data_IF_192669800797
#
_entry.id   IF_192669800797
#
_cell.length_a   1.000
_cell.length_b   1.000
_cell.length_c   1.000
_cell.angle_alpha   90.00
_cell.angle_beta   90.00
_cell.angle_gamma   90.00
#
_symmetry.space_group_name_H-M   'P 1'
#
loop_
_entity.id
_entity.type
_entity.pdbx_description
1 polymer ?
#
# COMPACT_ATOMS: atom_id res chain seq x y z
N UNK A 1 -7.62 15.27 -8.04
CA UNK A 1 -6.08 16.05 -7.58
C UNK A 1 -5.83 16.68 -8.49
N UNK A 2 -6.72 17.56 -9.08
CA UNK A 2 -6.01 18.49 -9.91
C UNK A 2 -5.10 19.18 -9.51
N UNK A 3 -4.08 20.13 -10.72
CA UNK A 3 -2.99 20.81 -10.55
C UNK A 3 -3.46 21.86 -9.61
N UNK A 4 -4.83 23.03 -9.92
CA UNK A 4 -4.83 23.69 -8.74
C UNK A 4 -4.72 23.26 -7.41
N UNK A 5 -5.22 22.05 -6.82
CA UNK A 5 -5.01 21.27 -5.43
C UNK A 5 -3.48 20.99 -5.16
N UNK A 6 -3.03 20.67 -6.15
CA UNK A 6 -2.01 20.12 -5.83
C UNK A 6 -0.77 21.69 -5.59
N UNK A 7 -0.43 22.69 -6.20
CA UNK A 7 0.17 23.92 -6.21
C UNK A 7 -0.49 24.25 -4.93
N UNK A 8 -1.77 24.58 -4.26
CA UNK A 8 -1.80 24.74 -2.85
C UNK A 8 -1.53 24.15 -2.15
N UNK A 9 -1.35 22.57 -1.67
CA UNK A 9 -0.57 21.84 -1.26
C UNK A 9 0.80 21.97 -1.30
N UNK A 10 1.58 22.46 -2.15
CA UNK A 10 2.83 22.59 -2.59
C UNK A 10 3.38 23.76 -1.93
N UNK A 11 2.34 24.63 -2.17
CA UNK A 11 3.06 26.40 -1.63
C UNK A 11 2.50 25.81 0.49
N UNK A 12 1.73 25.19 0.71
CA UNK A 12 1.59 25.13 2.39
C UNK A 12 2.73 24.21 2.71
N UNK A 13 2.96 23.46 2.15
CA UNK A 13 4.18 22.71 2.59
C UNK A 13 5.60 23.82 2.43
N UNK A 14 6.16 24.37 1.43
CA UNK A 14 7.26 25.71 1.41
C UNK A 14 7.11 26.57 2.58
N UNK A 15 5.83 27.11 2.79
CA UNK A 15 5.64 28.05 4.09
C UNK A 15 5.82 27.40 5.69
N UNK A 16 5.31 26.34 5.62
CA UNK A 16 5.79 25.40 7.06
C UNK A 16 7.08 25.37 6.95
N UNK A 17 7.84 24.86 5.27
CA UNK A 17 9.23 24.69 5.33
C UNK A 17 9.98 26.00 6.13
N UNK A 18 9.43 26.77 5.46
CA UNK A 18 10.21 28.02 5.54
C UNK A 18 10.02 29.45 7.25
N UNK A 19 8.97 28.43 7.45
CA UNK A 19 8.48 28.75 8.74
C UNK A 19 9.59 28.20 10.02
N UNK A 20 9.33 26.78 9.73
CA UNK A 20 10.41 25.84 10.81
C UNK A 20 11.96 26.40 10.49
N UNK A 21 12.99 26.68 9.42
CA UNK A 21 14.11 26.62 9.12
C UNK A 21 14.57 28.02 9.15
N UNK A 22 13.89 28.94 8.99
CA UNK A 22 14.26 30.38 8.33
C UNK A 22 14.65 30.49 6.60
N UNK A 23 13.75 29.81 6.26
CA UNK A 23 14.54 30.05 4.66
C UNK A 23 13.67 29.25 3.76
N UNK A 24 13.11 30.05 2.85
CA UNK A 24 12.46 30.19 1.66
C UNK A 24 13.53 29.04 0.42
N UNK A 25 12.58 28.14 0.75
CA UNK A 25 13.60 26.90 -0.46
C UNK A 25 12.83 26.89 -2.08
N UNK A 26 11.58 27.92 -2.31
CA UNK A 26 11.17 27.87 -3.38
C UNK A 26 12.53 28.46 -4.38
N UNK A 27 13.21 29.26 -4.00
CA UNK A 27 14.19 29.76 -5.37
C UNK A 27 15.27 28.86 -5.70
N UNK A 28 14.98 27.48 -4.80
CA UNK A 28 16.78 26.55 -4.81
C UNK A 28 15.75 25.03 -5.45
N UNK A 29 15.05 25.21 -5.96
CA UNK A 29 14.01 23.72 -6.31
C UNK A 29 14.58 24.05 -8.18
N UNK A 30 15.13 23.45 -8.22
CA UNK A 30 15.38 23.20 -10.05
C UNK A 30 14.96 21.73 -10.40
N UNK A 31 13.96 21.43 -9.62
CA UNK A 31 13.15 20.17 -10.45
C UNK A 31 11.87 19.87 -8.94
N UNK A 32 10.60 20.02 -9.69
CA UNK A 32 9.36 19.65 -8.99
C UNK A 32 8.64 18.56 -9.35
N UNK A 33 8.21 17.61 -8.35
CA UNK A 33 7.54 16.22 -9.09
C UNK A 33 6.73 16.11 -8.53
N UNK A 34 5.33 15.71 -8.87
CA UNK A 34 4.01 15.70 -7.92
C UNK A 34 3.67 14.32 -8.26
N UNK A 35 2.81 13.54 -6.97
CA UNK A 35 2.63 12.12 -7.45
C UNK A 35 1.39 11.69 -6.09
N UNK A 36 0.35 11.68 -6.60
CA UNK A 36 -0.82 12.01 -5.60
C UNK A 36 -1.46 10.96 -6.17
N UNK A 37 -3.08 11.07 -5.44
CA UNK A 37 -4.09 10.05 -6.13
C UNK A 37 -4.57 9.10 -7.14
N UNK A 38 -4.07 9.69 -8.26
CA UNK A 38 -4.58 9.65 -9.73
C UNK A 38 -3.45 8.79 -10.25
N UNK A 39 -2.21 9.20 -9.43
CA UNK A 39 -1.34 8.33 -10.01
C UNK A 39 -0.56 7.15 -9.15
N UNK A 40 -1.73 6.96 -8.02
CA UNK A 40 -1.58 5.58 -7.17
C UNK A 40 -2.85 4.74 -8.11
N UNK A 41 -3.44 5.45 -8.77
CA UNK A 41 -4.60 4.69 -9.69
C UNK A 41 -4.25 4.14 -10.81
N UNK A 42 -3.01 5.01 -11.51
CA UNK A 42 -2.26 4.94 -12.69
C UNK A 42 -1.13 3.75 -12.58
N UNK A 43 -0.24 4.12 -11.70
CA UNK A 43 0.54 3.60 -11.78
C UNK A 43 0.93 1.94 -11.20
N UNK A 44 0.07 1.91 -9.85
CA UNK A 44 -0.10 0.83 -8.91
C UNK A 44 -1.06 0.22 -9.15
N UNK A 45 -2.24 0.56 -10.08
CA UNK A 45 -3.88 -0.07 -10.05
C UNK A 45 -4.28 0.11 -8.32
N UNK A 46 -3.83 0.82 -7.88
CA UNK A 46 -4.33 1.03 -6.38
C UNK A 46 -5.90 1.50 -6.57
N UNK A 47 -6.72 0.70 -5.58
CA UNK A 47 -7.93 1.03 -5.66
C UNK A 47 -8.62 2.00 -4.87
N UNK A 48 -9.32 3.27 -5.45
CA UNK A 48 -9.07 4.66 -5.21
C UNK A 48 -8.12 5.01 -4.71
N UNK A 49 -6.80 4.69 -5.32
CA UNK A 49 -5.55 5.72 -4.85
C UNK A 49 -5.33 5.39 -3.66
N UNK A 50 -5.54 4.50 -3.04
CA UNK A 50 -5.01 4.10 -1.21
C UNK A 50 -3.30 3.71 -1.33
N UNK A 51 -2.61 4.67 -0.69
CA UNK A 51 -0.88 4.72 -0.57
C UNK A 51 -0.56 3.22 0.38
N UNK A 52 -1.57 2.96 1.10
CA UNK A 52 -1.35 1.99 2.25
C UNK A 52 -2.66 0.86 2.76
N UNK A 53 -3.23 0.42 1.91
CA UNK A 53 -4.48 -0.61 2.33
C UNK A 53 -5.40 -0.06 2.75
N UNK A 54 -5.96 -0.56 3.26
CA UNK A 54 -7.07 -1.06 5.00
C UNK A 54 -6.79 0.26 5.85
N UNK A 55 -7.53 0.86 5.93
CA UNK A 55 -7.80 2.22 7.09
C UNK A 55 -7.21 0.91 8.31
N UNK A 56 -6.11 1.84 9.39
CA UNK A 56 -5.75 1.23 10.53
C UNK A 56 -7.19 1.69 11.70
N UNK A 57 -8.26 1.11 11.58
CA UNK A 57 -9.18 1.39 12.32
C UNK A 57 -9.67 -0.29 13.02
N UNK A 58 -10.00 -0.23 14.39
CA UNK A 58 -10.15 -1.34 14.96
C UNK A 58 -11.23 -2.79 14.18
N UNK A 59 -12.60 -2.16 13.35
CA UNK A 59 -12.94 -2.82 12.46
C UNK A 59 -12.74 -3.50 11.36
N UNK A 60 -11.24 -2.94 11.14
CA UNK A 60 -10.94 -2.91 9.59
C UNK A 60 -9.37 -3.90 9.63
N UNK A 61 -8.70 -3.93 10.77
CA UNK A 61 -7.26 -4.31 10.83
C UNK A 61 -7.47 -6.02 11.83
N UNK A 62 -8.21 -6.01 12.85
CA UNK A 62 -7.70 -7.58 13.46
C UNK A 62 -8.31 -8.74 12.63
N UNK A 63 -9.67 -9.05 12.90
CA UNK A 63 -10.22 -10.30 12.32
C UNK A 63 -10.92 -10.18 11.15
N UNK A 64 -11.23 -9.14 10.75
CA UNK A 64 -11.80 -8.51 9.19
C UNK A 64 -10.90 -8.44 8.37
N UNK A 65 -9.67 -8.62 8.51
CA UNK A 65 -8.79 -8.37 7.26
C UNK A 65 -8.98 -9.83 6.31
N UNK A 66 -9.33 -9.00 4.78
CA UNK A 66 -8.70 -10.51 4.33
C UNK A 66 -7.88 -11.72 4.33
N UNK A 67 -8.36 -12.37 4.14
CA UNK A 67 -7.10 -13.96 4.26
C UNK A 67 -6.84 -14.05 3.08
N UNK A 68 -5.22 -14.66 3.26
CA UNK A 68 -4.43 -14.84 2.00
C UNK A 68 -5.14 -16.18 0.84
N UNK A 69 -5.79 -16.78 1.51
CA UNK A 69 -6.32 -18.03 0.49
C UNK A 69 -7.86 -17.75 0.00
N UNK A 70 -8.09 -17.78 -1.36
CA UNK A 70 -9.37 -17.47 -2.16
C UNK A 70 -10.30 -18.79 -1.54
N UNK A 71 -11.29 -18.63 -0.98
CA UNK A 71 -12.95 -19.12 -0.61
C UNK A 71 -13.09 -20.42 -1.07
N UNK A 72 -13.36 -20.16 -2.68
CA UNK A 72 -14.22 -20.41 -3.78
C UNK A 72 -13.23 -21.25 -4.76
N UNK A 73 -11.88 -20.60 -4.76
CA UNK A 73 -11.10 -21.38 -5.73
C UNK A 73 -9.48 -21.54 -4.80
N UNK A 74 -9.31 -22.66 -4.88
CA UNK A 74 -8.54 -23.64 -4.16
C UNK A 74 -6.62 -23.44 -4.43
N UNK A 75 -7.03 -23.53 -5.54
CA UNK A 75 -5.26 -22.73 -6.39
C UNK A 75 -5.01 -21.49 -5.95
N UNK A 76 -6.19 -20.58 -5.33
CA UNK A 76 -5.94 -18.90 -5.66
C UNK A 76 -5.52 -18.27 -4.19
N UNK A 77 -4.55 -17.51 -4.32
CA UNK A 77 -3.62 -16.85 -3.10
C UNK A 77 -3.40 -15.69 -3.52
N UNK A 78 -4.00 -14.76 -2.58
CA UNK A 78 -3.06 -13.25 -2.16
C UNK A 78 -1.96 -13.01 -1.45
N UNK A 79 -1.15 -11.83 -2.40
CA UNK A 79 -0.62 -11.35 -1.05
C UNK A 79 -0.01 -9.92 -1.13
N UNK A 80 0.79 -8.93 0.08
CA UNK A 80 0.65 -7.95 -0.79
C UNK A 80 -0.34 -7.40 0.68
N UNK A 81 -0.42 -5.50 0.47
CA UNK A 81 -0.32 -4.77 1.46
C UNK A 81 -2.09 -4.63 1.91
N UNK A 82 -2.92 -5.51 1.31
CA UNK A 82 -4.19 -5.73 1.47
C UNK A 82 -4.89 -7.28 2.18
N UNK A 83 -3.58 -7.73 2.26
CA UNK A 83 -3.83 -9.44 3.52
C UNK A 83 -3.25 -9.51 3.99
N UNK A 84 -3.29 -10.20 4.80
CA UNK A 84 -2.42 -10.82 6.39
C UNK A 84 -0.91 -10.91 5.56
N UNK A 85 -0.21 -10.16 6.40
CA UNK A 85 -0.37 -9.30 7.54
C UNK A 85 -0.85 -7.66 7.75
N UNK A 86 -0.61 -7.51 6.31
CA UNK A 86 -1.09 -6.09 6.16
C UNK A 86 -0.33 -4.88 5.29
N UNK A 87 -0.24 -3.64 5.55
CA UNK A 87 0.32 -2.86 4.95
C UNK A 87 1.66 -2.37 5.18
N UNK A 88 2.43 -1.94 4.59
CA UNK A 88 4.05 -1.85 4.55
C UNK A 88 4.69 -2.81 3.83
N UNK A 89 6.55 -2.26 3.93
CA UNK A 89 7.09 -3.26 3.32
C UNK A 89 7.38 -4.82 3.99
N UNK A 90 8.03 -4.35 5.38
CA UNK A 90 8.19 -5.26 5.91
C UNK A 90 6.65 -6.76 5.74
N UNK A 91 5.70 -5.68 6.14
CA UNK A 91 4.29 -6.96 5.98
C UNK A 91 4.00 -7.51 4.63
N UNK A 92 4.51 -7.09 3.27
CA UNK A 92 4.46 -7.13 2.24
C UNK A 92 5.31 -8.09 2.19
N UNK A 93 6.52 -8.23 2.34
CA UNK A 93 7.41 -9.52 2.16
C UNK A 93 6.93 -10.15 2.78
N UNK A 94 6.67 -10.39 3.70
CA UNK A 94 6.55 -11.33 4.63
C UNK A 94 5.24 -12.18 4.54
N UNK A 95 4.00 -11.42 3.75
CA UNK A 95 2.85 -11.66 3.32
C UNK A 95 3.60 -13.58 2.08
N UNK A 96 4.24 -12.71 1.16
CA UNK A 96 5.23 -13.60 0.44
C UNK A 96 5.38 -14.99 0.78
N UNK A 97 6.21 -14.81 1.95
CA UNK A 97 6.55 -16.57 2.76
C UNK A 97 5.40 -17.06 3.40
N UNK A 98 4.64 -16.49 3.78
CA UNK A 98 3.54 -17.42 4.34
C UNK A 98 2.17 -17.50 3.39
N UNK A 99 2.43 -17.13 2.23
CA UNK A 99 1.70 -17.95 1.24
C UNK A 99 2.47 -19.33 0.47
N UNK A 100 3.78 -18.74 0.42
CA UNK A 100 4.66 -20.24 0.02
C UNK A 100 4.27 -21.46 0.94
N UNK A 101 4.70 -20.91 2.51
CA UNK A 101 4.13 -22.18 3.31
C UNK A 101 2.51 -22.26 2.88
N UNK A 102 1.75 -21.90 2.85
CA UNK A 102 0.48 -22.56 2.68
C UNK A 102 0.46 -23.39 1.53
N UNK A 103 0.74 -23.02 0.30
CA UNK A 103 0.80 -23.43 -0.87
C UNK A 103 1.96 -25.33 -1.29
N UNK A 104 3.00 -24.92 -0.26
CA UNK A 104 3.81 -26.01 -0.09
C UNK A 104 2.46 -27.23 1.26
N UNK A 105 2.72 -26.65 2.29
CA UNK A 105 1.88 -27.42 3.30
C UNK A 105 0.06 -28.07 2.09
N UNK A 106 -0.14 -27.57 1.17
CA UNK A 106 -1.13 -28.15 0.75
C UNK A 106 -0.68 -29.38 -0.25
N UNK A 107 -0.08 -28.69 -1.43
CA UNK A 107 0.59 -29.58 -2.38
C UNK A 107 0.68 -30.90 -1.37
N UNK A 108 2.20 -30.86 -0.57
CA UNK A 108 2.37 -32.06 0.46
C UNK A 108 0.39 -33.29 0.90
N UNK A 109 -0.22 -32.42 1.15
CA UNK A 109 -1.28 -32.97 1.50
C UNK A 109 -2.02 -33.87 0.53
N UNK A 110 -2.13 -33.07 -0.54
CA UNK A 110 -2.32 -33.52 -2.32
C UNK A 110 -1.61 -34.99 -2.30
N UNK A 111 -0.13 -34.67 -2.05
CA UNK A 111 0.49 -36.04 -2.29
C UNK A 111 0.38 -37.16 -1.80
N UNK A 112 0.16 -36.92 0.30
CA UNK A 112 0.21 -38.00 0.86
C UNK A 112 -1.41 -38.49 1.00
N UNK A 113 -2.64 -38.02 -0.22
CA UNK A 113 -3.92 -38.57 0.44
C UNK A 113 -4.10 -39.21 -1.59
N UNK A 114 -2.98 -39.49 -2.18
CA UNK A 114 -3.06 -40.26 -3.76
C UNK A 114 -1.93 -41.07 -3.41
#
# INVERSE_FOLDING_TARGET
DNEPTRQRYFNMICDRLEKYTGHDIRPHIEVYESFAHSDFVSEYNSFKGNAYGLANTLKQTAILKPKCKNKQLDNLYYIGQLTVPGPGVPPSIISGKIVSQLVQKEHHTHESII
#
